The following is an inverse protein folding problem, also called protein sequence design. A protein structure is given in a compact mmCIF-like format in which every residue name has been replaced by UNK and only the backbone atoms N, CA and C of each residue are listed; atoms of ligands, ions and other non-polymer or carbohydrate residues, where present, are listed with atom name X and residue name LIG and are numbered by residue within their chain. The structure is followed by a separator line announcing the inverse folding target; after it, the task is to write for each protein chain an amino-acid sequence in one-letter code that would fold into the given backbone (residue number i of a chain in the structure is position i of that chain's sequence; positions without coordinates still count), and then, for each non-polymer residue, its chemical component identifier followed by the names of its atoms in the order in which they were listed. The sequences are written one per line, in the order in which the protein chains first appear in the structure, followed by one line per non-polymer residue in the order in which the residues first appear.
data_IF_675698665262
#
_entry.id   IF_675698665262
#
_cell.length_a   1.000
_cell.length_b   1.000
_cell.length_c   1.000
_cell.angle_alpha   90.00
_cell.angle_beta   90.00
_cell.angle_gamma   90.00
#
_symmetry.space_group_name_H-M   'P 1'
#
loop_
_entity.id
_entity.type
_entity.pdbx_description
1 polymer ?
#
# COMPACT_ATOMS: atom_id res chain seq x y z
N UNK A 1 -25.47 1.65 19.07
CA UNK A 1 -24.70 1.21 19.02
C UNK A 1 -23.72 1.24 18.64
N UNK A 2 -22.38 1.83 19.35
CA UNK A 2 -20.79 1.76 18.91
C UNK A 2 -20.85 0.81 17.86
N UNK A 3 -19.98 1.17 17.07
CA UNK A 3 -19.35 0.10 15.80
C UNK A 3 -18.52 -0.63 16.73
N UNK A 4 -18.72 -2.17 16.19
CA UNK A 4 -17.80 -3.05 17.18
C UNK A 4 -16.13 -2.50 16.92
N UNK A 5 -15.06 -3.22 18.06
CA UNK A 5 -13.97 -2.72 17.76
C UNK A 5 -13.48 -3.42 16.79
N UNK A 6 -11.85 -3.19 16.72
CA UNK A 6 -11.31 -3.76 15.58
C UNK A 6 -10.71 -5.84 15.69
N UNK A 7 -10.41 -6.17 15.01
CA UNK A 7 -10.16 -7.49 15.49
C UNK A 7 -8.96 -7.43 16.00
N UNK A 8 -8.33 -8.50 17.18
CA UNK A 8 -6.76 -7.97 17.85
C UNK A 8 -5.84 -8.07 16.60
N UNK A 9 -4.81 -7.91 16.74
CA UNK A 9 -3.46 -8.16 16.23
C UNK A 9 -3.38 -9.23 16.06
N UNK A 10 -3.47 -10.27 16.74
CA UNK A 10 -3.28 -11.79 16.57
C UNK A 10 -4.52 -12.18 15.91
N UNK A 11 -5.43 -11.86 15.96
CA UNK A 11 -6.52 -12.43 14.49
C UNK A 11 -6.33 -11.90 13.84
N UNK A 12 -5.89 -10.71 13.26
CA UNK A 12 -5.39 -10.12 11.97
C UNK A 12 -4.49 -10.62 11.19
N UNK A 13 -3.45 -11.31 12.39
CA UNK A 13 -1.78 -12.31 12.01
C UNK A 13 -2.15 -13.41 11.50
N UNK A 14 -3.62 -14.20 12.29
CA UNK A 14 -3.49 -15.50 11.86
C UNK A 14 -4.50 -15.57 10.39
N UNK A 15 -4.94 -14.53 10.07
CA UNK A 15 -5.61 -15.07 8.68
C UNK A 15 -4.71 -15.30 7.79
N UNK A 16 -3.39 -15.26 7.61
CA UNK A 16 -2.41 -15.32 7.14
C UNK A 16 -1.79 -16.47 7.22
N UNK A 17 -0.86 -16.98 6.25
CA UNK A 17 -0.31 -18.04 6.56
C UNK A 17 1.57 -17.58 7.89
N UNK A 18 2.14 -18.13 8.79
CA UNK A 18 2.86 -17.67 9.78
C UNK A 18 4.12 -16.43 8.83
N UNK A 19 4.35 -15.53 8.71
CA UNK A 19 5.08 -14.53 8.16
C UNK A 19 6.86 -15.25 8.58
N UNK A 20 7.06 -15.62 7.70
CA UNK A 20 8.72 -15.65 7.62
C UNK A 20 9.46 -14.23 7.95
N UNK A 21 8.49 -13.33 7.68
CA UNK A 21 9.63 -11.45 7.86
C UNK A 21 9.77 -11.60 9.18
N UNK A 22 10.38 -10.57 9.48
CA UNK A 22 10.71 -10.37 11.23
C UNK A 22 9.12 -9.16 11.10
N UNK A 23 8.33 -9.34 12.77
CA UNK A 23 7.20 -9.05 13.34
C UNK A 23 6.86 -7.76 12.74
N UNK A 24 7.78 -6.58 12.38
CA UNK A 24 7.51 -5.47 11.81
C UNK A 24 7.18 -4.95 10.70
N UNK A 25 7.37 -6.32 10.01
CA UNK A 25 7.42 -6.57 8.42
C UNK A 25 5.64 -7.54 7.97
N UNK A 26 5.00 -7.60 9.15
CA UNK A 26 3.65 -8.28 8.85
C UNK A 26 2.84 -7.84 7.78
N UNK A 27 2.62 -8.98 6.87
CA UNK A 27 1.58 -8.58 5.95
C UNK A 27 0.15 -8.31 6.26
N UNK A 28 0.15 -8.89 7.38
CA UNK A 28 -1.39 -8.45 8.21
C UNK A 28 -1.35 -7.11 8.18
N UNK A 29 -0.92 -6.00 8.57
CA UNK A 29 -0.72 -4.57 8.98
C UNK A 29 -0.78 -3.73 8.04
N UNK A 30 -0.46 -3.91 7.18
CA UNK A 30 -0.62 -3.59 5.57
C UNK A 30 -2.15 -3.62 4.81
N UNK A 31 -2.39 -4.96 4.87
CA UNK A 31 -3.31 -5.06 4.15
C UNK A 31 -5.08 -5.07 5.16
N UNK A 32 -4.76 -5.06 6.25
CA UNK A 32 -5.64 -4.46 6.88
C UNK A 32 -5.91 -3.15 7.54
N UNK A 33 -4.54 -1.92 6.86
CA UNK A 33 -4.93 -0.97 6.92
C UNK A 33 -5.27 -0.17 5.44
N UNK A 34 -5.29 -1.11 4.27
CA UNK A 34 -5.56 -0.94 3.04
C UNK A 34 -7.26 -1.22 3.35
N UNK A 35 -7.45 -2.33 3.67
CA UNK A 35 -8.89 -2.19 3.95
C UNK A 35 -9.90 -1.54 4.86
N UNK A 36 -9.09 -1.27 5.95
CA UNK A 36 -10.10 0.42 6.19
C UNK A 36 -9.66 0.87 5.36
N UNK A 37 -9.15 1.48 4.82
CA UNK A 37 -8.54 2.50 3.64
C UNK A 37 -10.20 2.17 2.74
N UNK A 38 -10.35 1.28 1.91
CA UNK A 38 -11.13 0.96 0.76
C UNK A 38 -12.52 0.81 1.71
N UNK A 39 -13.07 0.34 2.73
CA UNK A 39 -14.37 0.17 3.47
C UNK A 39 -14.98 1.33 3.83
N UNK A 40 -13.98 2.90 4.06
CA UNK A 40 -14.19 4.08 4.66
C UNK A 40 -14.07 4.31 5.91
N UNK A 41 -13.15 3.35 6.52
CA UNK A 41 -13.03 3.19 7.99
C UNK A 41 -11.41 3.70 8.69
N UNK A 42 -10.85 4.62 7.44
CA UNK A 42 -10.42 5.50 7.85
C UNK A 42 -9.67 6.13 9.18
N UNK A 43 -10.88 6.66 10.16
CA UNK A 43 -10.70 6.75 11.65
C UNK A 43 -9.99 5.67 12.56
N UNK A 44 -10.50 4.56 11.93
CA UNK A 44 -9.68 3.52 12.54
C UNK A 44 -8.39 3.04 12.32
N UNK A 45 -7.55 3.49 11.21
CA UNK A 45 -6.15 3.43 11.30
C UNK A 45 -5.48 4.13 12.50
N UNK A 46 -5.62 4.76 13.45
CA UNK A 46 -5.59 4.94 14.92
C UNK A 46 -5.33 4.13 15.71
N UNK A 47 -6.84 3.29 15.68
CA UNK A 47 -6.64 2.02 16.55
C UNK A 47 -6.05 0.65 16.03
N UNK A 48 -5.96 0.38 14.50
CA UNK A 48 -5.01 -0.20 14.17
C UNK A 48 -3.35 0.26 14.55
N UNK A 49 -3.09 1.05 14.79
CA UNK A 49 -1.34 2.01 15.13
C UNK A 49 -1.35 1.55 16.63
N UNK A 50 -2.18 1.78 16.99
CA UNK A 50 -1.96 1.31 18.69
C UNK A 50 -2.26 0.01 19.41
N UNK A 51 -2.47 -1.09 18.07
CA UNK A 51 -2.15 -2.34 18.52
C UNK A 51 -0.46 -2.73 17.90
N UNK A 52 -0.81 -2.38 16.57
CA UNK A 52 0.78 -2.35 15.72
C UNK A 52 2.13 -1.72 16.89
N UNK A 53 1.76 -0.40 17.51
CA UNK A 53 2.95 0.13 18.23
C UNK A 53 3.00 -0.56 19.65
N UNK A 54 1.98 -1.28 20.13
CA UNK A 54 1.97 -1.81 21.50
C UNK A 54 2.75 -3.78 21.21
N UNK A 55 2.84 -4.07 19.94
CA UNK A 55 3.06 -5.31 20.23
C UNK A 55 4.85 -5.36 19.23
N UNK A 56 5.19 -3.93 19.23
CA UNK A 56 6.92 -3.65 19.30
C UNK A 56 6.74 -2.47 20.30
N UNK A 57 6.66 -2.51 21.35
CA UNK A 57 6.74 -1.40 22.46
C UNK A 57 7.71 -1.38 22.94
N UNK A 58 8.76 -2.44 22.67
CA UNK A 58 10.31 -2.36 23.15
C UNK A 58 11.35 -1.60 22.21
N UNK A 59 10.68 -1.47 20.79
CA UNK A 59 12.13 -0.64 19.39
C UNK A 59 10.95 0.33 19.29
N UNK A 60 11.73 1.37 19.13
CA UNK A 60 11.24 2.54 18.13
C UNK A 60 11.37 2.07 16.70
N UNK A 61 12.46 1.62 16.65
CA UNK A 61 13.09 1.37 15.18
C UNK A 61 12.10 0.79 14.66
N UNK A 62 11.76 -0.65 15.12
CA UNK A 62 10.72 -1.68 14.36
C UNK A 62 9.16 -0.95 14.54
N UNK A 63 8.74 0.14 15.46
CA UNK A 63 7.56 1.01 14.97
C UNK A 63 7.60 1.76 14.26
N UNK A 64 9.06 2.26 13.59
CA UNK A 64 9.28 3.19 12.31
C UNK A 64 9.22 2.23 11.63
N UNK A 65 9.40 1.00 11.07
CA UNK A 65 9.37 0.27 9.99
C UNK A 65 8.02 -0.52 9.44
N UNK A 66 7.36 -0.40 10.78
CA UNK A 66 5.88 -0.76 10.58
C UNK A 66 5.29 0.51 10.30
N UNK A 67 5.21 1.61 10.97
CA UNK A 67 4.45 2.28 10.58
C UNK A 67 4.77 2.83 9.00
N UNK A 68 6.28 2.96 8.54
CA UNK A 68 6.50 3.32 7.04
C UNK A 68 5.71 2.42 5.80
N UNK A 69 5.95 1.06 6.44
CA UNK A 69 5.28 0.36 5.52
C UNK A 69 3.87 0.52 5.52
N UNK A 70 3.31 0.55 6.62
CA UNK A 70 1.88 0.72 6.53
C UNK A 70 1.12 2.27 5.69
N UNK A 71 2.03 3.63 6.14
CA UNK A 71 1.94 4.42 5.42
C UNK A 71 1.99 4.60 3.68
N UNK A 72 3.23 3.60 3.31
CA UNK A 72 3.28 3.08 2.06
C UNK A 72 2.26 2.56 1.16
N UNK A 73 1.37 1.57 2.36
CA UNK A 73 0.48 0.73 1.61
C UNK A 73 -1.02 1.64 1.35
N UNK A 74 -0.56 2.58 1.75
CA UNK A 74 -2.02 3.67 2.27
C UNK A 74 -2.15 4.54 1.33
N UNK A 75 -0.78 4.81 0.34
CA UNK A 75 -0.18 5.64 -0.27
C UNK A 75 -0.55 5.04 -2.05
N UNK A 76 0.00 4.16 -1.98
CA UNK A 76 -0.14 2.75 -2.87
C UNK A 76 -1.40 2.76 -3.57
N UNK A 77 -2.31 2.26 -2.44
CA UNK A 77 -3.43 2.37 -3.03
C UNK A 77 -4.41 3.42 -3.17
N UNK A 78 -4.16 4.25 -3.12
CA UNK A 78 -4.40 5.74 -3.44
C UNK A 78 -5.42 5.96 -4.72
N UNK A 79 -4.59 5.67 -5.84
CA UNK A 79 -5.17 5.68 -6.70
C UNK A 79 -6.24 4.73 -7.07
N UNK A 80 -6.56 3.33 -6.41
CA UNK A 80 -7.76 2.92 -6.63
C UNK A 80 -9.12 2.75 -5.91
N UNK A 81 -8.20 3.35 -4.37
CA UNK A 81 -9.48 3.77 -3.92
C UNK A 81 -10.24 5.25 -3.21
N UNK A 82 -9.13 5.99 -3.75
CA UNK A 82 -9.45 7.46 -3.63
C UNK A 82 -8.79 8.07 -3.21
N UNK A 83 -7.80 9.13 -3.47
CA UNK A 83 -6.95 10.44 -2.82
C UNK A 83 -7.57 11.24 -1.46
N UNK A 84 -8.88 11.20 -1.39
CA UNK A 84 -9.68 11.93 0.07
C UNK A 84 -9.37 11.24 1.03
N UNK A 85 -9.74 9.43 0.95
CA UNK A 85 -9.84 9.03 2.02
C UNK A 85 -7.87 8.39 1.77
N UNK A 86 -7.19 8.27 1.17
CA UNK A 86 -5.99 8.10 1.61
C UNK A 86 -5.46 9.10 2.57
N UNK A 87 -5.74 10.65 2.12
CA UNK A 87 -5.17 11.79 2.88
C UNK A 87 -5.62 11.68 4.37
N UNK A 88 -7.33 11.62 4.58
CA UNK A 88 -7.54 11.00 6.10
C UNK A 88 -7.29 10.48 6.74
N UNK A 89 -6.44 8.74 5.94
CA UNK A 89 -6.07 7.98 6.19
C UNK A 89 -4.50 8.21 7.18
N UNK A 90 -3.60 8.66 6.24
CA UNK A 90 -2.50 9.02 6.51
C UNK A 90 -2.25 10.72 7.63
N UNK A 91 -3.16 11.58 7.57
CA UNK A 91 -3.32 12.10 8.63
C UNK A 91 -3.82 11.86 9.96
N UNK A 92 -4.55 10.67 9.87
CA UNK A 92 -5.20 10.02 11.25
C UNK A 92 -3.78 9.49 11.72
N UNK A 93 -3.14 8.67 10.65
CA UNK A 93 -1.84 7.66 11.15
C UNK A 93 -0.84 8.91 11.65
N UNK A 94 -0.58 9.91 11.16
CA UNK A 94 0.81 10.82 11.23
C UNK A 94 0.17 11.12 12.92
N UNK A 95 -1.21 11.50 12.95
CA UNK A 95 -1.42 11.89 14.44
C UNK A 95 -1.13 11.37 15.67
N UNK A 96 -1.81 9.65 15.54
CA UNK A 96 -1.61 8.82 16.20
C UNK A 96 -0.21 8.64 16.67
N UNK A 97 0.80 8.76 15.92
CA UNK A 97 2.36 8.32 16.55
C UNK A 97 2.95 8.82 16.93
N UNK A 98 3.88 8.00 17.91
CA UNK A 98 4.97 8.93 18.42
C UNK A 98 6.04 9.80 18.29
N UNK A 99 5.98 11.28 18.69
CA UNK A 99 7.08 11.99 17.86
C UNK A 99 8.56 11.03 17.68
N UNK A 100 8.51 10.30 18.65
CA UNK A 100 10.22 9.80 18.27
C UNK A 100 10.11 8.48 16.80
N UNK A 101 8.61 8.47 16.90
CA UNK A 101 8.50 7.37 15.59
C UNK A 101 8.14 8.55 14.61
N UNK A 102 7.34 9.34 14.49
CA UNK A 102 7.22 10.45 13.23
C UNK A 102 8.86 11.13 12.97
N UNK A 103 9.10 11.53 13.90
CA UNK A 103 10.75 12.22 13.22
C UNK A 103 11.70 10.90 12.41
N UNK A 104 11.68 9.63 12.64
CA UNK A 104 11.83 8.72 11.95
C UNK A 104 11.55 8.16 10.55
N UNK A 105 10.45 8.72 10.35
CA UNK A 105 9.64 8.56 8.92
C UNK A 105 9.92 9.41 8.18
N UNK A 106 10.35 10.78 8.43
CA UNK A 106 10.54 11.96 7.55
C UNK A 106 11.92 11.81 6.89
N UNK A 107 12.93 10.55 7.61
CA UNK A 107 14.62 10.55 7.38
C UNK A 107 13.70 9.93 5.95
N UNK A 108 14.94 10.53 4.90
CA UNK A 108 14.62 9.82 3.59
C UNK A 108 15.04 9.10 3.64
N UNK A 109 14.30 7.67 2.65
CA UNK A 109 15.24 6.59 2.03
C UNK A 109 15.82 6.84 1.37
N UNK A 110 17.29 6.27 1.71
CA UNK A 110 18.53 6.13 0.38
C UNK A 110 17.76 6.17 -0.72
N UNK A 111 18.92 7.43 -1.78
CA UNK A 111 18.13 6.72 -3.15
C UNK A 111 18.35 5.40 -3.75
N UNK A 112 17.79 3.98 -4.14
CA UNK A 112 18.33 3.26 -4.47
C UNK A 112 18.98 2.97 -5.99
N UNK A 113 20.28 3.18 -6.19
CA UNK A 113 21.33 3.06 -7.67
C UNK A 113 20.23 2.12 -8.58
N UNK A 114 19.45 0.79 -7.58
CA UNK A 114 19.33 0.29 -8.66
C UNK A 114 17.90 0.00 -8.90
N UNK A 115 16.81 1.46 -8.94
CA UNK A 115 15.69 1.76 -9.71
C UNK A 115 15.86 1.70 -11.00
N UNK A 116 14.65 1.54 -12.08
CA UNK A 116 14.77 1.67 -13.49
C UNK A 116 15.38 3.32 -13.48
N UNK A 117 16.18 3.12 -14.93
CA UNK A 117 16.68 4.66 -15.30
C UNK A 117 15.33 5.36 -15.87
N UNK A 118 14.57 5.36 -15.71
CA UNK A 118 13.19 5.91 -15.96
C UNK A 118 12.11 5.85 -15.29
N UNK A 119 11.40 6.57 -14.64
CA UNK A 119 10.11 5.57 -14.08
C UNK A 119 9.23 5.05 -15.41
N UNK A 120 8.82 5.42 -16.58
CA UNK A 120 8.74 4.54 -17.82
C UNK A 120 8.75 3.09 -18.14
N UNK A 121 10.36 3.09 -17.77
CA UNK A 121 10.96 2.21 -18.34
C UNK A 121 10.40 1.27 -17.13
N UNK A 122 10.65 1.33 -16.18
CA UNK A 122 10.07 1.06 -14.75
C UNK A 122 8.57 0.72 -15.08
N UNK A 123 7.36 1.74 -15.19
CA UNK A 123 6.15 1.67 -15.50
C UNK A 123 5.24 0.52 -16.55
N UNK A 124 6.43 0.62 -18.12
CA UNK A 124 6.35 -0.36 -18.76
C UNK A 124 6.24 -2.04 -18.77
N UNK A 125 7.44 -2.31 -17.93
CA UNK A 125 8.31 -3.14 -17.36
C UNK A 125 7.10 -3.97 -16.09
N UNK A 126 6.76 -3.55 -15.20
CA UNK A 126 5.83 -3.56 -14.78
C UNK A 126 4.36 -3.87 -14.77
N UNK A 127 3.91 -2.90 -15.83
CA UNK A 127 2.42 -3.15 -16.66
C UNK A 127 2.63 -4.51 -17.38
N UNK A 128 3.99 -4.74 -18.31
CA UNK A 128 4.29 -5.70 -19.35
C UNK A 128 4.06 -7.34 -18.11
N UNK A 129 5.01 -7.45 -17.03
CA UNK A 129 4.81 -8.30 -16.06
C UNK A 129 3.43 -8.93 -15.02
N UNK A 130 2.59 -7.69 -14.53
CA UNK A 130 0.93 -7.72 -14.44
C UNK A 130 0.12 -8.39 -15.53
N UNK A 131 0.09 -7.94 -16.68
CA UNK A 131 -0.70 -7.78 -17.23
C UNK A 131 -0.28 -9.25 -18.88
N UNK A 132 0.94 -9.42 -18.40
CA UNK A 132 1.27 -10.73 -19.27
C UNK A 132 1.39 -10.10 -20.97
N UNK A 133 0.77 -11.04 -21.96
CA UNK A 133 0.28 -11.37 -22.76
C UNK A 133 -0.87 -10.78 -23.07
N UNK A 134 -1.30 -9.99 -22.16
CA UNK A 134 -2.52 -8.76 -22.73
C UNK A 134 -2.01 -7.57 -22.58
N UNK A 135 -1.16 -7.07 -21.70
CA UNK A 135 -0.43 -6.02 -21.74
C UNK A 135 -0.52 -5.00 -22.47
N UNK A 136 -0.25 -5.07 -24.69
CA UNK A 136 -0.60 -4.28 -25.28
C UNK A 136 -2.46 -3.70 -25.43
N UNK A 137 -3.14 -5.33 -25.32
CA UNK A 137 -4.26 -5.09 -25.49
C UNK A 137 -5.01 -4.28 -24.58
N UNK A 138 -4.44 -4.32 -23.23
CA UNK A 138 -5.35 -3.46 -21.91
C UNK A 138 -4.21 -2.13 -22.25
N UNK A 139 -3.23 -1.76 -22.70
CA UNK A 139 -2.71 -0.75 -23.28
C UNK A 139 -3.97 0.25 -24.24
N UNK A 140 -3.62 -0.27 -25.30
CA UNK A 140 -4.71 0.32 -26.29
C UNK A 140 -5.74 0.54 -25.95
N UNK A 141 -6.95 -0.64 -25.45
CA UNK A 141 -7.93 0.15 -24.77
C UNK A 141 -8.38 1.16 -23.75
N UNK A 142 -6.82 1.06 -22.77
CA UNK A 142 -6.99 2.56 -21.89
C UNK A 142 -7.26 3.31 -22.87
N UNK A 143 -6.23 3.54 -23.62
CA UNK A 143 -5.37 4.56 -25.03
C UNK A 143 -7.01 5.21 -25.39
N UNK A 144 -7.47 4.19 -26.27
CA UNK A 144 -8.74 4.12 -27.06
C UNK A 144 -10.09 5.21 -26.44
N UNK A 145 -10.13 4.77 -25.12
CA UNK A 145 -11.32 5.23 -24.12
C UNK A 145 -10.90 5.92 -23.82
N UNK A 146 -9.31 6.81 -23.70
CA UNK A 146 -9.42 8.01 -22.62
C UNK A 146 -8.76 9.04 -23.94
N UNK A 147 -8.26 8.91 -24.89
CA UNK A 147 -7.76 9.96 -25.82
C UNK A 147 -5.85 9.58 -25.33
N UNK A 148 -5.82 8.48 -25.02
CA UNK A 148 -4.06 8.03 -24.63
C UNK A 148 -3.87 8.13 -23.56
N UNK A 149 -4.29 9.39 -22.51
CA UNK A 149 -4.05 10.10 -21.45
C UNK A 149 -4.07 9.10 -20.05
N UNK A 150 -4.68 8.25 -20.35
CA UNK A 150 -4.93 7.77 -19.00
C UNK A 150 -3.87 6.51 -18.94
N UNK A 151 -3.91 5.70 -20.08
CA UNK A 151 -2.98 4.49 -20.61
C UNK A 151 -1.55 5.04 -20.04
N UNK A 152 -1.20 6.64 -20.70
CA UNK A 152 0.09 6.93 -20.66
C UNK A 152 0.40 7.67 -19.23
N UNK A 153 -0.67 8.23 -18.33
CA UNK A 153 -0.48 8.53 -16.88
C UNK A 153 -0.35 7.27 -16.19
N UNK A 154 -1.27 6.37 -16.52
CA UNK A 154 -1.19 5.30 -15.52
C UNK A 154 0.45 4.37 -15.45
N UNK A 155 1.07 4.17 -16.78
CA UNK A 155 1.90 3.46 -17.10
C UNK A 155 3.60 4.25 -16.22
N UNK A 156 3.28 6.22 -16.46
CA UNK A 156 4.37 6.28 -16.11
C UNK A 156 4.44 6.48 -14.08
N UNK A 157 3.04 7.44 -14.15
CA UNK A 157 2.67 7.60 -12.65
C UNK A 157 2.93 6.91 -11.76
N UNK A 158 1.24 6.08 -12.17
CA UNK A 158 1.07 4.96 -10.91
C UNK A 158 1.97 3.44 -10.95
N UNK A 159 2.17 3.02 -11.98
CA UNK A 159 2.80 1.86 -12.69
C UNK A 159 4.82 2.09 -12.60
N UNK A 160 4.96 3.55 -12.82
CA UNK A 160 6.38 3.84 -13.18
C UNK A 160 6.93 4.10 -11.35
N UNK A 161 5.99 5.64 -11.44
CA UNK A 161 6.57 6.16 -10.05
C UNK A 161 6.38 5.58 -8.78
N UNK A 162 5.33 4.85 -8.33
CA UNK A 162 4.65 4.48 -7.45
C UNK A 162 4.66 3.08 -6.91
N UNK A 163 4.33 2.48 -8.03
CA UNK A 163 3.87 0.84 -7.95
C UNK A 163 5.52 -0.12 -7.95
N UNK A 164 6.30 0.34 -8.72
CA UNK A 164 7.43 0.21 -8.99
C UNK A 164 8.54 0.05 -7.99
N UNK A 165 8.26 1.20 -7.29
CA UNK A 165 8.94 1.65 -6.19
C UNK A 165 9.41 0.34 -4.86
N UNK A 166 10.26 -0.24 -5.04
CA UNK A 166 9.96 -1.86 -4.08
C UNK A 166 10.92 -1.30 -2.96
N UNK A 167 11.05 -0.12 -2.31
CA UNK A 167 12.47 0.17 -1.27
C UNK A 167 11.60 -0.06 -0.13
N UNK A 168 10.07 -0.05 0.30
CA UNK A 168 9.67 0.03 1.19
C UNK A 168 8.57 -1.30 1.53
N UNK A 169 8.11 -1.63 0.46
CA UNK A 169 7.25 -2.46 0.03
C UNK A 169 7.64 -3.38 -0.95
N UNK A 170 8.13 -4.57 -0.79
CA UNK A 170 9.06 -5.32 -2.43
C UNK A 170 7.58 -5.66 -3.09
N UNK A 171 7.72 -6.29 -4.24
CA UNK A 171 6.51 -6.47 -5.56
C UNK A 171 5.57 -7.14 -4.93
N UNK A 172 5.58 -8.33 -4.32
CA UNK A 172 4.46 -9.78 -3.96
C UNK A 172 3.58 -8.82 -2.56
N UNK A 173 4.22 -7.82 -2.21
CA UNK A 173 3.73 -7.09 -1.21
C UNK A 173 2.44 -5.95 -1.54
N UNK A 174 3.44 -5.27 -2.53
CA UNK A 174 2.40 -4.07 -3.40
C UNK A 174 1.25 -4.84 -4.37
N UNK A 175 2.09 -6.01 -4.78
CA UNK A 175 0.55 -6.97 -5.13
C UNK A 175 -0.61 -6.89 -4.48
N UNK A 176 -0.39 -7.60 -3.47
CA UNK A 176 -1.15 -8.30 -2.48
C UNK A 176 -2.21 -6.89 -1.77
N UNK A 177 -1.46 -5.62 -1.68
CA UNK A 177 -1.98 -4.57 -1.36
C UNK A 177 -2.84 -4.20 -2.79
N UNK A 178 -2.49 -4.25 -3.74
CA UNK A 178 -4.01 -3.80 -4.79
C UNK A 178 -4.82 -4.80 -5.14
N UNK A 179 -4.23 -6.13 -4.72
CA UNK A 179 -5.23 -7.30 -4.47
C UNK A 179 -6.48 -7.15 -3.72
N UNK A 180 -6.48 -6.70 -2.50
CA UNK A 180 -7.26 -6.27 -0.90
C UNK A 180 -7.99 -4.83 -2.04
N UNK A 181 -7.46 -4.08 -2.53
CA UNK A 181 -8.35 -2.87 -2.36
C UNK A 181 -8.88 -2.85 -3.43
N UNK A 182 -8.91 -4.00 -4.76
CA UNK A 182 -9.76 -4.37 -5.52
C UNK A 182 -10.55 -4.91 -4.90
N UNK A 183 -10.51 -6.37 -3.92
CA UNK A 183 -11.53 -6.83 -4.05
C UNK A 183 -12.37 -5.91 -2.74
N UNK A 184 -11.82 -5.40 -1.81
CA UNK A 184 -12.83 -4.56 -1.34
C UNK A 184 -13.63 -3.51 -1.68
N UNK A 185 -12.87 -2.33 -2.74
CA UNK A 185 -14.03 -1.65 -3.71
C UNK A 185 -14.72 -2.28 -4.78
N UNK A 186 -14.73 -3.64 -4.89
CA UNK A 186 -15.79 -4.39 -5.58
C UNK A 186 -15.50 -4.53 -7.36
N UNK A 187 -14.10 -4.51 -7.40
CA UNK A 187 -13.37 -4.30 -8.94
C UNK A 187 -12.80 -5.78 -8.94
N UNK A 188 -13.47 -6.74 -8.72
CA UNK A 188 -13.04 -7.93 -8.82
C UNK A 188 -12.32 -8.19 -10.37
N UNK A 189 -12.72 -8.12 -11.30
CA UNK A 189 -11.61 -7.94 -12.78
C UNK A 189 -10.49 -7.27 -12.34
N UNK A 190 -10.34 -6.69 -11.74
CA UNK A 190 -8.74 -5.69 -11.46
C UNK A 190 -8.08 -6.83 -10.66
N UNK A 191 -8.78 -7.63 -9.52
CA UNK A 191 -8.27 -8.00 -8.54
C UNK A 191 -6.83 -9.53 -9.51
N UNK A 192 -7.37 -9.92 -10.50
CA UNK A 192 -6.89 -11.10 -11.25
C UNK A 192 -5.60 -10.51 -12.17
N UNK A 193 -5.11 -9.77 -11.96
CA UNK A 193 -3.61 -9.42 -12.24
C UNK A 193 -2.62 -9.62 -11.67
#
# INVERSE_FOLDING_TARGET
MPPPSLPTLESLTALFPPDRHAPEHSTAYIYTGVALLALGCEKRIPELWQQIAGAHADSAAAQATAARRLREALVKCSPLIGFPRAINALTSLRAALAPAVAARLEQPCLADPALPCSPEAGGEALFANIYGRHAGRVRAALDDISGARLGDFAVRCIYGELLADGRVLGARESAGCVFVACLAVGAGPQAKG
#
